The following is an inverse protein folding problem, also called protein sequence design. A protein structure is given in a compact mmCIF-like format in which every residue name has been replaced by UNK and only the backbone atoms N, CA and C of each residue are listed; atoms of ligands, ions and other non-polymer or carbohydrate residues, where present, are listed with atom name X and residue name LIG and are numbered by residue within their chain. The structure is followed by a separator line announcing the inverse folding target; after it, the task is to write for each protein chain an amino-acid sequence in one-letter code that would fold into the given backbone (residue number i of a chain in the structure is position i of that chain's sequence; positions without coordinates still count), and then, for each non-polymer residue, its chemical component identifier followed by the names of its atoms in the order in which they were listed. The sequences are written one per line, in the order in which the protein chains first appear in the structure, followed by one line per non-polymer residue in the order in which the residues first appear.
data_IF_934471744916
#
_entry.id   IF_934471744916
#
_cell.length_a   1.000
_cell.length_b   1.000
_cell.length_c   1.000
_cell.angle_alpha   90.00
_cell.angle_beta   90.00
_cell.angle_gamma   90.00
#
_symmetry.space_group_name_H-M   'P 1'
#
loop_
_entity.id
_entity.type
_entity.pdbx_description
1 polymer ?
#
# COMPACT_ATOMS: atom_id res chain seq x y z
N UNK A 1 30.80 7.08 -28.70
CA UNK A 1 29.95 5.98 -28.08
C UNK A 1 29.46 6.97 -26.95
N UNK A 2 28.70 7.43 -26.58
CA UNK A 2 28.58 8.20 -25.37
C UNK A 2 26.88 8.82 -25.62
N UNK A 3 25.67 8.56 -25.86
CA UNK A 3 24.31 9.17 -25.41
C UNK A 3 23.57 8.07 -25.28
N UNK A 4 23.20 6.96 -24.59
CA UNK A 4 22.19 6.51 -24.57
C UNK A 4 21.32 6.25 -22.57
N UNK A 5 22.15 6.97 -21.94
CA UNK A 5 21.70 6.94 -20.53
C UNK A 5 21.09 8.38 -19.49
N UNK A 6 20.19 8.63 -20.98
CA UNK A 6 19.43 10.01 -20.20
C UNK A 6 17.65 9.47 -19.70
N UNK A 7 17.56 8.45 -20.50
CA UNK A 7 16.30 8.52 -20.61
C UNK A 7 15.30 7.51 -19.77
N UNK A 8 15.83 7.08 -18.52
CA UNK A 8 15.18 6.33 -17.56
C UNK A 8 14.68 7.14 -16.42
N UNK A 9 15.07 8.63 -16.00
CA UNK A 9 14.77 9.22 -14.95
C UNK A 9 13.33 9.65 -15.26
N UNK A 10 13.05 9.54 -16.57
CA UNK A 10 11.36 10.28 -16.87
C UNK A 10 10.26 9.49 -16.36
N UNK A 11 10.27 8.21 -16.58
CA UNK A 11 8.96 7.13 -16.80
C UNK A 11 8.32 6.95 -14.93
N UNK A 12 9.14 7.49 -14.55
CA UNK A 12 8.83 7.36 -13.06
C UNK A 12 7.54 8.76 -12.69
N UNK A 13 7.86 9.83 -12.96
CA UNK A 13 7.35 10.87 -12.90
C UNK A 13 6.18 11.09 -13.84
N UNK A 14 6.37 10.08 -14.87
CA UNK A 14 4.94 10.52 -15.50
C UNK A 14 4.17 9.25 -15.29
N UNK A 15 3.98 8.33 -14.36
CA UNK A 15 3.06 7.27 -13.46
C UNK A 15 2.63 8.16 -13.01
N UNK A 16 3.22 8.84 -11.80
CA UNK A 16 2.64 9.32 -10.99
C UNK A 16 2.12 10.30 -11.09
N UNK A 17 2.34 10.91 -12.08
CA UNK A 17 1.30 12.21 -12.74
C UNK A 17 0.23 11.27 -13.39
N UNK A 18 0.08 10.73 -14.16
CA UNK A 18 -1.30 10.22 -14.67
C UNK A 18 -2.02 9.39 -13.92
N UNK A 19 -1.62 9.34 -12.24
CA UNK A 19 -2.63 8.41 -11.59
C UNK A 19 -2.80 9.98 -10.85
N UNK A 20 -2.20 10.80 -10.36
CA UNK A 20 -2.87 11.95 -10.00
C UNK A 20 -4.29 12.94 -10.51
N UNK A 21 -3.15 12.66 -12.03
CA UNK A 21 -4.35 13.18 -13.23
C UNK A 21 -5.68 12.14 -13.01
N UNK A 22 -5.77 11.11 -13.38
CA UNK A 22 -6.48 9.99 -13.15
C UNK A 22 -7.26 10.15 -12.15
N UNK A 23 -6.93 10.18 -11.05
CA UNK A 23 -7.77 10.92 -9.36
C UNK A 23 -8.37 12.01 -9.69
N UNK A 24 -7.92 13.45 -10.17
CA UNK A 24 -8.52 14.65 -10.01
C UNK A 24 -9.98 14.63 -11.09
N UNK A 25 -9.84 13.65 -12.35
CA UNK A 25 -10.65 13.87 -13.38
C UNK A 25 -11.88 13.02 -12.67
N UNK A 26 -11.72 11.83 -11.81
CA UNK A 26 -12.48 11.74 -11.06
C UNK A 26 -13.49 12.46 -10.01
N UNK A 27 -12.75 12.85 -9.13
CA UNK A 27 -13.40 14.44 -8.08
C UNK A 27 -14.52 15.34 -9.40
N UNK A 28 -14.03 15.20 -10.22
CA UNK A 28 -14.60 16.48 -11.68
C UNK A 28 -16.16 16.06 -11.49
N UNK A 29 -16.72 14.74 -12.16
CA UNK A 29 -17.23 14.05 -11.88
C UNK A 29 -18.74 13.72 -11.21
N UNK A 30 -18.29 14.13 -9.44
CA UNK A 30 -19.04 13.64 -8.61
C UNK A 30 -20.20 14.60 -8.41
N UNK A 31 -21.69 14.37 -8.72
CA UNK A 31 -22.76 15.30 -8.02
C UNK A 31 -22.76 15.84 -6.79
N UNK A 32 -22.86 17.19 -6.67
CA UNK A 32 -23.33 17.86 -5.06
C UNK A 32 -24.03 17.44 -4.36
N UNK A 33 -24.82 15.86 -4.12
CA UNK A 33 -25.89 15.51 -3.44
C UNK A 33 -25.25 14.39 -2.85
N UNK A 34 -23.93 14.34 -2.95
CA UNK A 34 -23.44 12.77 -2.19
C UNK A 34 -23.46 12.80 -0.49
N UNK A 35 -23.69 13.87 -0.11
CA UNK A 35 -23.58 13.57 1.09
C UNK A 35 -24.03 12.23 2.28
N UNK A 36 -25.18 11.20 1.70
CA UNK A 36 -25.27 10.46 1.94
C UNK A 36 -24.51 9.08 1.45
N UNK A 37 -23.93 8.89 0.42
CA UNK A 37 -23.58 8.08 -0.72
C UNK A 37 -21.97 7.59 0.13
N UNK A 38 -22.36 6.06 0.56
CA UNK A 38 -21.49 5.02 1.06
C UNK A 38 -20.18 4.76 0.42
N UNK A 39 -20.02 5.83 -1.20
CA UNK A 39 -19.19 5.12 -1.47
C UNK A 39 -18.14 6.24 -1.25
N UNK A 40 -16.84 6.05 -1.59
CA UNK A 40 -15.63 7.00 -1.53
C UNK A 40 -14.76 6.54 -2.41
N UNK A 41 -13.75 7.46 -2.49
CA UNK A 41 -12.50 7.48 -3.37
C UNK A 41 -11.84 7.92 -2.33
N UNK A 42 -10.31 7.29 -2.25
CA UNK A 42 -9.47 7.91 -0.99
C UNK A 42 -7.93 7.52 -2.12
N UNK A 43 -7.32 8.61 -1.50
CA UNK A 43 -6.00 8.34 -1.17
C UNK A 43 -5.21 8.28 0.56
N UNK A 44 -4.40 7.02 0.32
CA UNK A 44 -3.33 7.07 1.18
C UNK A 44 -1.86 7.41 1.13
N UNK A 45 -1.09 7.53 2.38
CA UNK A 45 0.29 7.02 1.92
C UNK A 45 0.84 7.68 3.67
N UNK A 46 2.03 7.63 3.88
CA UNK A 46 2.67 7.57 4.85
C UNK A 46 3.92 6.41 5.15
N UNK A 47 4.01 5.48 6.55
CA UNK A 47 5.35 4.81 6.92
C UNK A 47 5.14 3.64 6.40
N UNK A 48 6.11 3.28 5.84
CA UNK A 48 5.74 1.49 5.70
C UNK A 48 6.61 0.91 6.35
N UNK A 49 6.76 -0.06 7.09
CA UNK A 49 7.64 -1.03 8.10
C UNK A 49 7.52 -2.30 7.54
N UNK A 50 8.72 -3.19 7.04
CA UNK A 50 9.05 -4.61 6.56
C UNK A 50 9.47 -5.35 7.67
N UNK A 51 8.98 -6.80 8.20
CA UNK A 51 9.69 -7.27 9.26
C UNK A 51 10.77 -7.81 9.23
N UNK A 52 11.66 -7.38 10.45
CA UNK A 52 12.93 -7.66 10.32
C UNK A 52 13.43 -9.11 10.31
N UNK A 53 12.21 -10.09 10.38
CA UNK A 53 12.99 -11.48 9.86
C UNK A 53 12.46 -11.99 8.46
N UNK A 54 13.19 -11.57 8.05
CA UNK A 54 13.11 -12.24 6.13
C UNK A 54 13.38 -13.29 5.95
N UNK A 55 13.29 -14.24 7.09
CA UNK A 55 14.91 -15.46 6.71
C UNK A 55 16.19 -15.51 6.25
N UNK A 56 16.80 -13.54 6.41
CA UNK A 56 17.87 -13.86 5.95
C UNK A 56 18.25 -13.11 4.84
N UNK A 57 17.14 -13.06 3.78
CA UNK A 57 17.30 -12.41 2.14
C UNK A 57 16.37 -11.34 2.36
N UNK A 58 16.42 -10.44 2.08
CA UNK A 58 16.50 -8.89 1.17
C UNK A 58 16.55 -8.84 0.24
N UNK A 59 18.31 -9.00 -0.51
CA UNK A 59 18.75 -9.23 -1.84
C UNK A 59 19.19 -10.67 -2.01
N UNK A 60 18.33 -11.47 -2.46
CA UNK A 60 18.94 -12.90 -3.01
C UNK A 60 20.56 -12.76 -3.78
N UNK A 61 21.84 -12.92 -2.94
CA UNK A 61 22.25 -13.88 -3.93
C UNK A 61 23.77 -13.87 -2.96
N UNK A 62 23.95 -14.73 -1.73
CA UNK A 62 24.88 -14.83 -1.22
C UNK A 62 25.91 -15.00 -1.54
N UNK A 63 26.72 -14.13 -1.77
CA UNK A 63 28.19 -14.09 -1.24
C UNK A 63 28.94 -13.55 -0.14
N UNK A 64 28.04 -12.58 0.62
CA UNK A 64 28.72 -12.11 1.51
C UNK A 64 27.52 -11.45 2.72
N UNK A 65 27.21 -11.96 3.52
CA UNK A 65 26.39 -12.05 4.78
C UNK A 65 26.61 -10.71 5.34
N UNK A 66 25.77 -9.56 4.39
CA UNK A 66 25.79 -8.44 5.23
C UNK A 66 23.87 -8.11 5.43
N UNK A 67 23.31 -8.57 6.73
CA UNK A 67 22.25 -8.41 6.86
C UNK A 67 22.13 -6.93 7.57
N UNK A 68 22.73 -5.86 6.40
CA UNK A 68 22.07 -4.57 7.06
C UNK A 68 20.49 -4.14 5.81
N UNK A 69 19.34 -4.47 6.34
CA UNK A 69 18.20 -4.61 6.00
C UNK A 69 17.48 -3.04 5.93
N UNK A 70 17.77 -2.13 5.93
CA UNK A 70 16.90 -1.29 6.45
C UNK A 70 15.24 -1.69 6.11
N UNK A 71 14.32 -1.90 6.72
CA UNK A 71 13.14 -2.21 6.31
C UNK A 71 12.17 -1.56 6.74
N UNK A 72 12.68 0.04 6.88
CA UNK A 72 11.86 1.38 6.80
C UNK A 72 11.50 2.07 5.73
N UNK A 73 10.18 2.64 5.25
CA UNK A 73 10.18 3.36 3.94
C UNK A 73 9.01 4.05 4.27
N UNK A 74 8.35 4.23 2.82
CA UNK A 74 7.00 4.93 2.88
C UNK A 74 6.07 4.22 1.72
N UNK A 75 4.76 4.54 1.86
CA UNK A 75 4.11 4.28 1.01
C UNK A 75 3.04 5.40 0.36
N UNK A 76 2.37 5.09 -0.86
CA UNK A 76 1.42 5.54 -1.45
C UNK A 76 0.98 4.74 -2.10
N UNK A 77 -0.60 5.19 -1.71
CA UNK A 77 -1.91 4.18 -2.57
C UNK A 77 -3.47 5.14 -2.91
N UNK A 78 -4.33 4.43 -3.28
CA UNK A 78 -5.65 4.77 -3.28
C UNK A 78 -6.56 3.37 -3.36
N UNK A 79 -7.83 3.93 -3.03
CA UNK A 79 -8.58 2.96 -3.43
C UNK A 79 -10.28 3.35 -3.23
N UNK A 80 -11.04 2.86 -3.57
CA UNK A 80 -12.64 3.26 -3.93
C UNK A 80 -13.29 1.96 -2.50
N UNK A 81 -13.94 2.55 -1.38
CA UNK A 81 -14.68 1.81 -0.37
C UNK A 81 -16.28 2.10 -1.19
N UNK A 82 -17.17 0.95 -1.01
CA UNK A 82 -18.50 0.83 -1.78
C UNK A 82 -18.99 0.00 -0.25
N UNK A 83 -20.26 0.67 -0.05
CA UNK A 83 -21.78 0.48 0.98
C UNK A 83 -21.68 -1.37 0.11
N UNK A 84 -22.03 -1.82 1.29
CA UNK A 84 -22.61 -2.96 1.14
C UNK A 84 -23.92 -2.84 1.96
N UNK A 85 -23.97 -2.44 2.90
CA UNK A 85 -25.46 -2.24 4.12
C UNK A 85 -24.76 -1.59 4.99
N UNK A 86 -26.18 -0.12 5.42
CA UNK A 86 -25.88 0.23 6.65
C UNK A 86 -26.35 0.09 7.85
N UNK A 87 -26.52 -1.30 8.16
CA UNK A 87 -26.62 -1.93 9.52
C UNK A 87 -26.07 -2.90 9.61
N UNK A 88 -24.94 -3.25 8.97
CA UNK A 88 -24.09 -4.88 8.91
C UNK A 88 -24.86 -5.62 9.14
N UNK A 89 -26.26 -5.74 7.63
CA UNK A 89 -27.28 -6.68 7.64
C UNK A 89 -28.20 -7.14 9.10
N UNK A 90 -28.31 -5.40 9.68
CA UNK A 90 -29.35 -5.62 10.77
C UNK A 90 -28.72 -6.30 12.10
N UNK A 91 -27.43 -6.95 12.19
CA UNK A 91 -26.38 -7.19 12.86
C UNK A 91 -26.19 -6.38 14.13
N UNK A 92 -25.81 -4.64 13.46
CA UNK A 92 -24.96 -3.79 14.53
C UNK A 92 -26.14 -2.51 13.88
N UNK A 93 -26.42 -1.85 14.80
CA UNK A 93 -27.25 -0.48 14.62
C UNK A 93 -25.97 0.60 14.13
N UNK A 94 -26.17 1.85 13.40
CA UNK A 94 -25.32 2.47 12.92
C UNK A 94 -24.26 2.28 12.56
N UNK A 95 -23.65 1.49 12.04
CA UNK A 95 -22.26 0.62 11.70
C UNK A 95 -22.57 0.43 9.71
N UNK A 96 -22.22 0.76 9.43
CA UNK A 96 -21.59 0.26 8.15
C UNK A 96 -20.96 -0.84 7.61
N UNK A 97 -21.30 -1.95 7.15
CA UNK A 97 -20.42 -2.86 6.07
C UNK A 97 -19.84 -2.24 5.24
N UNK A 98 -19.06 -1.98 4.31
CA UNK A 98 -18.34 -1.22 3.34
C UNK A 98 -16.95 -2.34 2.61
N UNK A 99 -17.21 -2.39 1.37
CA UNK A 99 -16.34 -3.22 0.77
C UNK A 99 -15.00 -2.37 0.11
N UNK A 100 -13.83 -3.03 0.27
CA UNK A 100 -12.85 -1.76 -0.09
C UNK A 100 -11.82 -2.29 -0.81
N UNK A 101 -11.56 -1.47 -2.02
CA UNK A 101 -10.55 -2.36 -3.22
C UNK A 101 -9.33 -1.19 -2.92
N UNK A 102 -8.40 -1.70 -2.73
CA UNK A 102 -7.10 -0.81 -2.87
C UNK A 102 -5.70 -0.85 -3.86
N UNK A 103 -4.99 -0.15 -3.99
CA UNK A 103 -3.57 -0.37 -4.67
C UNK A 103 -2.60 0.46 -3.78
N UNK A 104 -1.32 0.39 -3.34
CA UNK A 104 -0.66 0.64 -2.64
C UNK A 104 0.47 0.36 -3.40
N UNK A 105 1.72 1.54 -3.42
CA UNK A 105 2.59 1.21 -3.70
C UNK A 105 4.22 1.28 -2.59
N UNK A 106 4.60 0.85 -2.46
CA UNK A 106 5.83 0.46 -1.30
C UNK A 106 6.89 0.43 -1.94
N UNK A 107 7.74 1.63 -1.10
CA UNK A 107 9.26 1.81 -1.07
C UNK A 107 9.84 1.72 0.14
N UNK A 108 10.74 0.48 0.34
CA UNK A 108 11.24 0.67 1.53
C UNK A 108 13.18 1.10 1.41
N UNK A 109 13.32 0.71 2.09
CA UNK A 109 14.82 1.78 2.25
C UNK A 109 15.62 0.96 1.51
N UNK A 110 16.88 1.90 0.65
CA UNK A 110 17.94 1.39 -0.17
C UNK A 110 19.05 0.86 -0.02
N UNK A 111 19.26 -0.76 0.10
CA UNK A 111 20.67 -1.29 0.95
C UNK A 111 21.88 -1.62 -0.53
N UNK A 112 22.97 -1.05 0.14
CA UNK A 112 24.04 -1.55 -0.85
C UNK A 112 24.51 -2.90 -0.74
N UNK A 113 24.73 -3.35 -1.68
CA UNK A 113 24.86 -4.97 -2.01
C UNK A 113 26.34 -5.23 -2.51
N UNK A 114 27.49 -5.40 -1.50
CA UNK A 114 28.78 -5.99 -2.56
C UNK A 114 28.75 -7.19 -3.28
N UNK A 115 28.37 -7.01 -4.67
CA UNK A 115 29.05 -7.96 -5.22
C UNK A 115 30.25 -8.42 -5.53
N UNK A 116 30.56 -9.88 -5.35
CA UNK A 116 32.13 -10.31 -5.58
C UNK A 116 31.88 -10.05 -7.40
N UNK A 117 32.40 -9.10 -7.99
CA UNK A 117 32.85 -8.37 -9.09
C UNK A 117 34.33 -10.41 -9.37
N UNK A 118 33.98 -10.47 -10.75
CA UNK A 118 35.05 -11.31 -11.71
C UNK A 118 35.80 -10.66 -11.34
N UNK A 119 37.22 -10.53 -10.74
CA UNK A 119 38.54 -10.24 -10.60
C UNK A 119 39.18 -9.18 -9.42
N UNK A 120 38.45 -9.37 -8.48
CA UNK A 120 38.77 -8.66 -7.26
C UNK A 120 38.08 -7.24 -6.99
N UNK A 121 37.62 -6.36 -7.52
CA UNK A 121 36.86 -5.66 -7.46
C UNK A 121 35.34 -5.59 -6.87
N UNK A 122 35.21 -5.10 -5.80
CA UNK A 122 34.06 -5.43 -5.09
C UNK A 122 32.93 -3.92 -5.70
N UNK A 123 31.83 -3.82 -6.23
CA UNK A 123 31.33 -3.03 -6.64
C UNK A 123 29.89 -2.78 -5.65
N UNK A 124 29.99 -1.78 -5.14
CA UNK A 124 28.94 -1.62 -4.41
C UNK A 124 27.81 -1.27 -5.31
N UNK A 125 26.97 -2.63 -5.30
CA UNK A 125 25.28 -2.23 -6.28
C UNK A 125 23.79 -1.39 -5.05
N UNK A 126 23.83 -0.46 -5.20
CA UNK A 126 22.43 -0.35 -4.64
C UNK A 126 21.41 -0.82 -5.25
N UNK A 127 20.61 -1.50 -4.27
CA UNK A 127 19.63 -2.68 -4.46
C UNK A 127 18.19 -1.30 -3.53
N UNK A 128 17.05 -1.28 -4.16
CA UNK A 128 15.96 -1.04 -3.87
C UNK A 128 14.54 -1.99 -3.60
N UNK A 129 13.95 -2.41 -2.77
CA UNK A 129 12.92 -3.40 -2.46
C UNK A 129 12.02 -2.29 -2.33
N UNK A 130 11.20 -2.48 -3.52
CA UNK A 130 9.69 -2.31 -3.40
C UNK A 130 9.02 -3.18 -3.54
N UNK A 131 7.10 -2.73 -3.66
CA UNK A 131 6.07 -4.18 -3.63
C UNK A 131 4.83 -2.64 -3.65
N UNK A 132 4.35 -3.51 -4.66
CA UNK A 132 2.83 -2.89 -5.21
C UNK A 132 1.93 -4.37 -4.56
N UNK A 133 1.22 -3.85 -3.66
CA UNK A 133 -0.23 -4.61 -3.01
C UNK A 133 -1.75 -3.98 -3.65
N UNK A 134 -2.13 -5.20 -4.05
CA UNK A 134 -3.33 -4.91 -4.45
C UNK A 134 -4.30 -5.54 -3.47
N UNK A 135 -5.35 -4.99 -2.55
CA UNK A 135 -6.31 -5.47 -1.48
C UNK A 135 -7.66 -5.27 -1.78
N UNK A 136 -8.10 -6.19 -1.14
CA UNK A 136 -9.84 -6.16 -1.13
C UNK A 136 -10.41 -7.04 0.21
N UNK A 137 -11.05 -5.80 1.02
CA UNK A 137 -10.99 -6.27 2.16
C UNK A 137 -12.85 -5.91 2.71
N UNK A 138 -13.43 -6.44 3.27
CA UNK A 138 -14.17 -6.04 4.00
C UNK A 138 -14.23 -4.68 5.34
N UNK A 139 -14.62 -3.39 5.10
CA UNK A 139 -14.39 -2.70 5.93
C UNK A 139 -15.63 -2.32 7.02
N UNK A 140 -15.61 -2.24 8.52
CA UNK A 140 -16.87 -1.99 9.00
C UNK A 140 -16.50 -0.67 9.84
N UNK A 141 -17.72 0.04 9.45
CA UNK A 141 -17.55 1.82 9.85
C UNK A 141 -18.65 1.93 10.97
N UNK A 142 -18.19 2.55 12.31
CA UNK A 142 -18.95 2.61 13.25
C UNK A 142 -19.47 4.32 12.96
N UNK A 143 -20.15 4.45 14.23
CA UNK A 143 -21.09 5.66 13.90
C UNK A 143 -21.17 6.87 13.34
N UNK A 144 -22.71 5.46 12.57
CA UNK A 144 -23.46 6.97 11.19
C UNK A 144 -23.66 7.63 11.80
N UNK A 145 -23.95 9.11 11.02
CA UNK A 145 -23.98 10.31 11.55
C UNK A 145 -23.02 11.40 12.03
N UNK A 146 -22.10 10.60 12.37
CA UNK A 146 -21.43 11.31 13.27
C UNK A 146 -19.88 11.83 12.56
N UNK A 147 -19.34 13.16 12.60
CA UNK A 147 -18.15 13.55 11.85
C UNK A 147 -17.33 12.45 12.30
N UNK A 148 -16.83 11.91 13.53
CA UNK A 148 -15.90 11.15 13.57
C UNK A 148 -16.02 9.46 13.38
N UNK A 149 -15.76 9.25 12.48
CA UNK A 149 -16.15 7.52 12.46
C UNK A 149 -14.75 6.34 12.29
N UNK A 150 -14.68 5.56 13.66
CA UNK A 150 -13.81 4.59 13.67
C UNK A 150 -14.36 3.84 12.90
N UNK A 151 -13.08 2.82 12.24
CA UNK A 151 -13.14 1.53 11.55
C UNK A 151 -12.14 0.26 11.59
N UNK A 152 -12.74 -0.67 10.89
CA UNK A 152 -11.52 -2.02 11.55
C UNK A 152 -11.66 -2.40 9.91
N UNK A 153 -11.09 -3.17 9.74
CA UNK A 153 -11.06 -4.05 8.74
C UNK A 153 -10.27 -5.66 9.20
N UNK A 154 -11.75 -6.38 9.36
CA UNK A 154 -11.14 -7.51 10.58
C UNK A 154 -10.25 -8.10 9.50
N UNK A 155 -10.55 -8.93 8.54
CA UNK A 155 -9.62 -9.69 7.67
C UNK A 155 -10.05 -9.00 6.13
N UNK A 156 -8.59 -8.94 5.06
CA UNK A 156 -8.79 -8.90 3.52
C UNK A 156 -7.79 -10.23 2.94
N UNK A 157 -8.14 -9.90 1.96
CA UNK A 157 -6.86 -10.61 0.82
C UNK A 157 -5.94 -9.36 0.02
N UNK A 158 -4.95 -9.95 0.09
CA UNK A 158 -3.53 -9.21 -0.80
C UNK A 158 -3.57 -9.93 -1.47
N UNK A 159 -2.90 -9.18 -2.64
CA UNK A 159 -1.90 -9.98 -3.87
C UNK A 159 -0.46 -8.94 -3.23
N UNK A 160 0.46 -8.95 -3.90
CA UNK A 160 1.67 -8.41 -3.03
C UNK A 160 3.06 -8.70 -4.65
N UNK A 161 3.28 -7.80 -5.78
CA UNK A 161 4.19 -8.42 -6.06
C UNK A 161 5.83 -7.54 -5.68
N UNK A 162 6.45 -8.05 -5.62
CA UNK A 162 7.76 -7.50 -5.15
C UNK A 162 8.88 -7.63 -6.13
N UNK A 163 9.61 -6.62 -6.06
CA UNK A 163 10.71 -6.05 -6.70
C UNK A 163 12.14 -5.80 -5.94
N UNK A 164 13.25 -5.92 -6.12
CA UNK A 164 13.42 -7.12 -7.03
C UNK A 164 13.18 -8.58 -6.39
N UNK A 165 12.64 -9.67 -7.24
CA UNK A 165 12.12 -10.82 -6.81
C UNK A 165 13.25 -11.42 -6.00
N UNK A 166 12.82 -12.54 -5.13
CA UNK A 166 13.64 -13.21 -4.30
C UNK A 166 14.52 -14.55 -5.60
N UNK A 167 15.38 -15.43 -4.80
CA UNK A 167 15.89 -16.53 -5.45
C UNK A 167 14.50 -16.84 -6.67
N UNK A 168 15.38 -17.30 -7.87
CA UNK A 168 14.55 -18.07 -8.55
C UNK A 168 13.18 -17.21 -9.41
N UNK A 169 13.00 -16.07 -9.51
CA UNK A 169 12.05 -15.24 -10.19
C UNK A 169 10.59 -15.06 -9.50
N UNK A 170 10.34 -16.06 -7.98
CA UNK A 170 9.42 -15.67 -7.61
C UNK A 170 9.15 -14.51 -6.79
N UNK A 171 8.01 -13.42 -7.58
CA UNK A 171 8.06 -11.99 -7.00
C UNK A 171 6.40 -11.85 -6.88
N UNK A 172 5.32 -12.79 -6.44
CA UNK A 172 4.08 -12.56 -6.55
C UNK A 172 3.92 -13.43 -5.39
N UNK A 173 3.82 -12.81 -4.30
CA UNK A 173 2.60 -13.45 -2.87
C UNK A 173 1.31 -13.33 -2.77
N UNK A 174 0.44 -14.08 -2.10
CA UNK A 174 -0.56 -13.73 -1.61
C UNK A 174 -1.10 -13.61 0.26
N UNK A 175 -1.89 -12.91 0.43
CA UNK A 175 -1.50 -12.63 1.58
C UNK A 175 -2.80 -12.23 2.48
N UNK A 176 -3.15 -11.72 4.02
CA UNK A 176 -3.68 -11.21 4.57
C UNK A 176 -3.55 -9.67 4.85
N UNK A 177 -4.82 -8.99 5.25
CA UNK A 177 -4.64 -7.73 6.08
C UNK A 177 -5.25 -7.96 6.96
N UNK A 178 -5.51 -6.79 7.62
CA UNK A 178 -6.01 -6.27 8.89
C UNK A 178 -5.94 -4.93 8.99
N UNK A 179 -6.39 -4.54 9.35
CA UNK A 179 -6.81 -2.74 9.55
C UNK A 179 -7.62 -2.26 10.38
N UNK A 180 -7.17 -0.61 11.24
CA UNK A 180 -8.27 -0.35 11.84
C UNK A 180 -7.58 1.43 11.29
N UNK A 181 -8.54 2.53 11.92
CA UNK A 181 -8.76 3.68 11.70
C UNK A 181 -9.45 4.41 11.72
N UNK A 182 -9.53 6.12 11.66
CA UNK A 182 -10.57 6.71 12.05
C UNK A 182 -10.37 7.69 10.76
N UNK A 183 -11.90 8.07 9.91
CA UNK A 183 -11.80 9.23 9.37
C UNK A 183 -12.84 10.14 9.90
N UNK A 184 -12.78 11.39 9.81
CA UNK A 184 -13.48 12.55 10.01
C UNK A 184 -14.09 13.34 9.19
N UNK A 185 -15.03 13.71 8.83
CA UNK A 185 -15.78 14.48 7.89
C UNK A 185 -15.64 16.10 8.17
N UNK A 186 -14.48 16.39 6.98
CA UNK A 186 -14.10 17.78 6.97
C UNK A 186 -14.94 18.75 6.70
N UNK A 187 -16.03 18.19 5.50
CA UNK A 187 -16.81 19.26 4.86
C UNK A 187 -17.59 18.87 3.73
N UNK A 188 -19.09 18.54 4.10
CA UNK A 188 -19.77 17.59 2.89
C UNK A 188 -19.07 16.16 2.59
N UNK A 189 -18.96 15.94 1.51
CA UNK A 189 -18.24 15.29 0.91
C UNK A 189 -16.52 14.91 1.24
N UNK A 190 -15.66 15.41 1.54
CA UNK A 190 -14.89 15.42 2.13
C UNK A 190 -14.20 15.01 3.08
N UNK A 191 -13.57 13.78 3.42
CA UNK A 191 -13.08 12.86 4.37
C UNK A 191 -11.79 13.35 4.25
N UNK A 192 -10.90 13.21 5.71
CA UNK A 192 -9.26 12.70 6.44
C UNK A 192 -9.85 11.78 7.30
N UNK A 193 -8.57 11.14 7.23
CA UNK A 193 -8.03 10.07 7.99
C UNK A 193 -6.92 9.62 8.41
N UNK A 194 -6.54 9.08 9.17
CA UNK A 194 -5.61 8.50 9.89
C UNK A 194 -6.00 6.55 9.58
N UNK A 195 -4.88 5.66 8.62
CA UNK A 195 -5.53 4.15 8.86
C UNK A 195 -3.97 3.62 9.19
N UNK A 196 -3.91 2.53 9.92
CA UNK A 196 -2.81 1.33 10.15
C UNK A 196 -3.03 0.09 9.69
N UNK A 197 -2.51 -0.51 9.01
CA UNK A 197 -2.66 -1.77 8.59
C UNK A 197 -1.66 -2.80 8.76
N UNK A 198 -1.88 -4.11 9.07
CA UNK A 198 -0.59 -5.38 8.97
C UNK A 198 -1.04 -6.16 8.56
N UNK A 199 0.14 -6.26 6.99
CA UNK A 199 -0.34 -7.35 5.97
C UNK A 199 0.54 -8.67 6.25
N UNK A 200 -0.29 -9.96 6.26
CA UNK A 200 0.34 -11.09 6.31
C UNK A 200 0.84 -11.24 5.17
N UNK A 201 2.19 -12.03 4.64
CA UNK A 201 2.42 -12.60 3.31
C UNK A 201 2.45 -14.16 3.22
N UNK A 202 2.03 -14.79 2.83
CA UNK A 202 1.54 -17.18 2.72
C UNK A 202 2.88 -16.54 2.49
N UNK A 203 4.02 -16.32 2.14
CA UNK A 203 5.19 -17.08 2.39
C UNK A 203 5.49 -17.71 1.12
N UNK A 204 4.83 -17.58 -0.41
CA UNK A 204 5.25 -18.19 -1.10
C UNK A 204 6.24 -17.92 -2.17
N UNK A 205 7.10 -16.87 -1.61
CA UNK A 205 8.31 -16.64 -1.59
C UNK A 205 9.40 -16.69 -0.89
N UNK A 206 10.43 -17.02 -0.84
CA UNK A 206 11.26 -17.84 -0.06
C UNK A 206 11.77 -16.74 0.72
N UNK A 207 10.94 -15.47 0.79
CA UNK A 207 11.22 -14.31 2.68
C UNK A 207 9.81 -14.21 2.65
N UNK A 208 9.79 -13.91 4.02
CA UNK A 208 8.94 -13.29 4.70
C UNK A 208 8.25 -12.07 4.44
N UNK A 209 7.60 -11.27 4.11
CA UNK A 209 7.28 -10.26 3.44
C UNK A 209 6.16 -9.63 4.12
N UNK A 210 6.03 -10.14 5.02
CA UNK A 210 5.02 -8.88 6.41
C UNK A 210 5.31 -7.85 6.49
N UNK A 211 4.55 -6.70 6.64
CA UNK A 211 4.85 -5.32 6.62
C UNK A 211 3.79 -5.07 7.56
N UNK A 212 3.80 -3.57 7.59
CA UNK A 212 3.12 -2.82 8.49
C UNK A 212 2.69 -1.24 8.08
N UNK A 213 1.73 -1.08 7.85
CA UNK A 213 1.84 0.75 6.95
C UNK A 213 0.99 1.36 8.30
N UNK A 214 0.89 2.84 8.49
CA UNK A 214 0.48 3.97 9.35
C UNK A 214 0.91 4.98 8.37
N UNK A 215 -0.51 5.55 8.34
CA UNK A 215 -0.36 7.41 7.56
C UNK A 215 -1.70 8.30 7.02
N UNK A 216 -1.91 9.21 7.28
CA UNK A 216 -3.21 9.59 6.73
C UNK A 216 -3.49 9.40 5.72
N UNK A 217 -4.89 9.43 5.54
CA UNK A 217 -5.60 9.20 3.61
C UNK A 217 -6.72 10.56 3.78
N UNK A 218 -6.90 10.51 2.49
CA UNK A 218 -7.83 11.77 2.44
C UNK A 218 -8.68 10.84 1.47
N UNK A 219 -10.19 11.23 1.60
CA UNK A 219 -11.43 10.73 0.82
C UNK A 219 -12.04 11.88 0.71
N UNK A 220 -12.66 11.55 -0.87
CA UNK A 220 -14.19 11.98 -1.41
C UNK A 220 -15.02 10.78 -1.16
N UNK A 221 -16.30 11.15 -0.50
CA UNK A 221 -17.53 10.48 -0.97
C UNK A 221 -18.64 10.72 -1.73
N UNK A 222 -19.09 9.98 -2.89
CA UNK A 222 -20.12 10.13 -3.36
C UNK A 222 -21.21 9.09 -3.90
#
# INVERSE_FOLDING_TARGET
MMQVWKRSRNIGVWVAAIAIAGGLAVCAVLPASAEEAGNMVFYRGGFTRLSSDRSGETFANGSTGQKNDSNIGWYAGAGLDFLLSKDTWGAMDKTWAVGELGVQFNRFASNSVRGAGVSGSTTDVKTQLTMVTIDVSPKIKFREGQALRPWIIPVGLDIHVISPPSNQTQYLDIGLQFGAGAEYQVWKAFKVGLDARFHLAAGMTNTTNNYFTVGPYVGVSF
#
